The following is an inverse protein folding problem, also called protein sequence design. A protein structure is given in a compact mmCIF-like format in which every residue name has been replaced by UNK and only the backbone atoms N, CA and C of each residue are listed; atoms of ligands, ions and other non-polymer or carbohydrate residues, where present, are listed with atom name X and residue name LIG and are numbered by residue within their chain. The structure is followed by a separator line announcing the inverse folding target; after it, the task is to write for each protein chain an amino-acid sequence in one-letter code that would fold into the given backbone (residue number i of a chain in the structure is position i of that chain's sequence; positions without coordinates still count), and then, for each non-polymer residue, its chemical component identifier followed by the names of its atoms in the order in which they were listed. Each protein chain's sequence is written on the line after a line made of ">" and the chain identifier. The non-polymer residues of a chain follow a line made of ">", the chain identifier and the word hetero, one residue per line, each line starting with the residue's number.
data_IF_951576861407
#
_entry.id   IF_951576861407
#
_cell.length_a   1.000
_cell.length_b   1.000
_cell.length_c   1.000
_cell.angle_alpha   90.00
_cell.angle_beta   90.00
_cell.angle_gamma   90.00
#
_symmetry.space_group_name_H-M   'P 1'
#
loop_
_entity.id
_entity.type
_entity.pdbx_description
1 polymer ?
#
# COMPACT_ATOMS: atom_id res chain seq x y z
N UNK A 1 14.00 -15.44 12.08
CA UNK A 1 14.44 -14.43 11.02
C UNK A 1 16.13 -15.08 10.75
N UNK A 2 16.19 -15.02 9.32
CA UNK A 2 17.70 -15.58 8.84
C UNK A 2 18.79 -14.92 8.79
N UNK A 3 20.05 -15.01 8.98
CA UNK A 3 21.00 -14.11 9.32
C UNK A 3 21.36 -13.70 7.81
N UNK A 4 21.65 -12.20 8.04
CA UNK A 4 22.18 -11.63 6.57
C UNK A 4 23.22 -10.46 7.14
N UNK A 5 24.10 -10.74 8.03
CA UNK A 5 25.30 -10.36 8.55
C UNK A 5 26.35 -9.69 7.50
N UNK A 6 26.59 -11.18 6.30
CA UNK A 6 27.62 -11.26 5.68
C UNK A 6 26.49 -10.73 4.28
N UNK A 7 25.71 -9.72 3.95
CA UNK A 7 24.88 -9.45 2.81
C UNK A 7 25.45 -7.68 2.81
N UNK A 8 26.31 -7.29 2.22
CA UNK A 8 26.58 -5.95 1.54
C UNK A 8 24.84 -4.77 1.58
N UNK A 9 24.79 -3.66 2.37
CA UNK A 9 24.22 -3.07 1.81
C UNK A 9 23.82 -2.72 0.35
N UNK A 10 22.89 -2.67 -0.50
CA UNK A 10 22.48 -2.67 -1.66
C UNK A 10 21.32 -1.70 -1.81
N UNK A 11 21.29 -0.86 -3.21
CA UNK A 11 20.04 -0.65 -3.28
C UNK A 11 18.76 -1.72 -3.57
N UNK A 12 17.58 -1.57 -2.94
CA UNK A 12 16.65 -2.83 -3.04
C UNK A 12 15.78 -1.83 -3.41
N UNK A 13 14.69 -2.10 -4.58
CA UNK A 13 13.81 -1.92 -4.66
C UNK A 13 12.56 -2.97 -5.22
N UNK A 14 11.00 -2.78 -4.58
CA UNK A 14 10.50 -4.06 -4.99
C UNK A 14 9.14 -3.08 -5.32
N UNK A 15 8.33 -3.91 -6.04
CA UNK A 15 7.10 -3.44 -6.72
C UNK A 15 5.99 -4.49 -6.26
N UNK A 16 4.74 -3.83 -6.39
CA UNK A 16 3.63 -4.93 -5.75
C UNK A 16 2.48 -3.88 -6.03
N UNK A 17 0.96 -4.59 -6.74
CA UNK A 17 -0.12 -4.59 -7.30
C UNK A 17 -1.01 -5.42 -7.21
N UNK A 18 -2.37 -4.42 -6.73
CA UNK A 18 -3.66 -4.94 -6.26
C UNK A 18 -4.52 -4.30 -6.48
N UNK A 19 -5.41 -5.28 -6.45
CA UNK A 19 -7.37 -4.46 -7.15
C UNK A 19 -8.17 -5.27 -6.15
N UNK A 20 -9.54 -4.26 -6.29
CA UNK A 20 -10.54 -4.58 -5.28
C UNK A 20 -11.86 -3.79 -6.01
N UNK A 21 -13.05 -4.82 -6.29
CA UNK A 21 -13.45 -5.11 -6.73
C UNK A 21 -14.78 -4.23 -6.08
N UNK A 22 -16.04 -3.04 -6.44
CA UNK A 22 -16.98 -2.24 -5.96
C UNK A 22 -18.00 -2.43 -6.36
N UNK A 23 -18.61 -1.92 -5.67
CA UNK A 23 -19.98 -1.83 -6.46
C UNK A 23 -20.06 -0.71 -7.14
N UNK A 24 -20.71 -0.13 -8.83
CA UNK A 24 -20.82 0.49 -9.24
C UNK A 24 -21.27 1.87 -8.62
N UNK A 25 -21.68 2.02 -7.32
CA UNK A 25 -22.88 3.08 -6.92
C UNK A 25 -21.46 3.68 -5.95
N UNK A 26 -20.62 2.78 -5.31
CA UNK A 26 -19.42 2.94 -4.39
C UNK A 26 -18.45 3.92 -5.52
N UNK A 27 -17.74 3.38 -6.27
CA UNK A 27 -17.20 4.01 -7.51
C UNK A 27 -17.45 5.04 -7.75
N UNK A 28 -18.91 5.42 -8.09
CA UNK A 28 -19.53 7.15 -8.21
C UNK A 28 -19.26 8.09 -7.09
N UNK A 29 -19.51 7.67 -5.80
CA UNK A 29 -19.23 8.33 -4.86
C UNK A 29 -17.99 8.38 -4.21
N UNK A 30 -16.95 7.58 -4.67
CA UNK A 30 -15.25 7.84 -4.56
C UNK A 30 -14.94 8.83 -5.71
N UNK A 31 -15.23 8.84 -7.13
CA UNK A 31 -14.65 9.78 -7.83
C UNK A 31 -15.31 11.06 -7.78
N UNK A 32 -16.71 11.26 -7.23
CA UNK A 32 -17.25 12.39 -6.44
C UNK A 32 -17.23 13.02 -5.19
N UNK A 33 -16.06 12.11 -4.77
CA UNK A 33 -15.65 12.84 -3.15
C UNK A 33 -17.12 13.02 -1.97
N UNK A 34 -18.02 11.53 -2.25
CA UNK A 34 -19.03 11.75 -1.50
C UNK A 34 -18.76 10.62 -0.61
N UNK A 35 -17.79 9.93 -0.13
CA UNK A 35 -17.62 9.61 0.96
C UNK A 35 -18.18 9.70 2.24
N UNK A 36 -18.88 9.69 3.02
CA UNK A 36 -19.03 10.21 4.35
C UNK A 36 -17.57 9.88 5.46
N UNK A 37 -17.34 8.87 5.35
CA UNK A 37 -15.24 8.58 6.02
C UNK A 37 -14.36 9.26 5.78
N UNK A 38 -14.79 10.32 4.34
CA UNK A 38 -13.57 11.41 4.27
C UNK A 38 -13.05 10.66 2.60
N UNK A 39 -12.02 11.38 1.97
CA UNK A 39 -11.33 11.07 1.12
C UNK A 39 -10.79 9.26 0.92
N UNK A 40 -10.86 8.83 0.14
CA UNK A 40 -10.82 7.33 0.02
C UNK A 40 -9.22 6.86 -0.27
N UNK A 41 -8.26 7.95 -1.08
CA UNK A 41 -7.59 7.47 -1.50
C UNK A 41 -6.01 7.91 -0.57
N UNK A 42 -6.40 9.68 -0.32
CA UNK A 42 -5.74 9.90 0.23
C UNK A 42 -5.34 9.05 2.00
N UNK A 43 -6.65 8.64 2.58
CA UNK A 43 -6.46 7.79 3.53
C UNK A 43 -5.85 6.41 3.18
N UNK A 44 -6.05 6.16 2.11
CA UNK A 44 -5.50 4.46 1.67
C UNK A 44 -4.50 4.51 1.29
N UNK A 45 -3.29 6.02 0.80
CA UNK A 45 -1.84 6.31 0.65
C UNK A 45 -1.27 6.38 2.11
N UNK A 46 -2.09 7.07 3.07
CA UNK A 46 -1.73 6.87 4.58
C UNK A 46 -1.19 5.45 5.21
N UNK A 47 -2.46 4.73 4.76
CA UNK A 47 -2.48 3.94 5.40
C UNK A 47 -1.44 2.47 4.81
N UNK A 48 -1.32 2.52 3.65
CA UNK A 48 -0.28 1.71 2.89
C UNK A 48 1.25 2.14 3.12
N UNK A 49 1.04 3.17 3.89
CA UNK A 49 2.75 3.96 4.18
C UNK A 49 3.01 3.20 5.42
N UNK A 50 2.26 3.35 6.11
CA UNK A 50 2.04 2.90 7.65
C UNK A 50 2.48 1.44 7.85
N UNK A 51 1.18 0.81 6.79
CA UNK A 51 1.65 -0.86 6.88
C UNK A 51 2.53 -1.49 6.04
N UNK A 52 3.65 -0.49 5.67
CA UNK A 52 5.27 -0.96 4.99
C UNK A 52 5.86 -1.04 6.04
N UNK A 53 5.88 -0.03 6.98
CA UNK A 53 6.97 0.12 8.15
C UNK A 53 6.89 -0.54 8.86
N UNK A 54 5.80 -1.05 9.15
CA UNK A 54 5.17 -2.06 10.17
C UNK A 54 5.26 -4.02 9.92
N UNK A 55 5.61 -3.90 8.16
CA UNK A 55 5.91 -5.39 8.07
C UNK A 55 6.33 -6.47 9.24
N UNK A 56 7.99 -5.92 9.61
CA UNK A 56 8.45 -6.73 10.77
C UNK A 56 7.68 -6.62 11.94
N UNK A 57 6.95 -5.92 12.15
CA UNK A 57 5.97 -6.65 13.34
C UNK A 57 4.95 -7.13 13.17
N UNK A 58 4.46 -7.12 11.71
CA UNK A 58 3.34 -8.05 11.09
C UNK A 58 3.78 -9.46 10.50
N UNK A 59 4.93 -9.61 10.07
CA UNK A 59 5.47 -11.00 9.74
C UNK A 59 6.49 -11.54 9.93
N UNK A 60 6.30 -12.80 11.15
CA UNK A 60 7.04 -13.02 12.06
C UNK A 60 8.94 -13.47 11.36
N UNK A 61 9.11 -13.38 10.12
CA UNK A 61 10.41 -13.58 9.65
C UNK A 61 11.37 -12.88 8.94
N UNK A 62 10.37 -11.61 8.73
CA UNK A 62 10.86 -10.13 8.07
C UNK A 62 12.17 -9.87 9.36
N UNK A 63 12.96 -8.79 8.67
CA UNK A 63 13.87 -8.23 9.30
C UNK A 63 13.36 -6.57 9.59
N UNK A 64 13.62 -5.75 9.99
CA UNK A 64 13.75 -4.45 10.10
C UNK A 64 14.63 -3.88 9.32
N UNK A 65 13.68 -2.85 7.98
CA UNK A 65 14.61 -2.25 7.17
C UNK A 65 14.17 -0.90 7.40
N UNK A 66 15.54 -0.41 7.16
CA UNK A 66 15.19 1.19 6.85
C UNK A 66 14.51 1.72 5.26
N UNK A 67 13.34 1.83 5.37
CA UNK A 67 12.77 2.33 4.11
C UNK A 67 12.96 3.69 3.92
N UNK A 68 13.72 4.19 2.63
CA UNK A 68 14.30 5.21 2.25
C UNK A 68 12.99 5.71 1.69
N UNK A 69 12.16 5.12 1.03
CA UNK A 69 11.10 5.37 -0.12
C UNK A 69 9.63 4.38 -0.12
N UNK A 70 8.17 5.23 -0.05
CA UNK A 70 7.29 4.20 -0.14
C UNK A 70 6.37 5.43 -0.62
N UNK A 71 5.79 4.85 -2.50
CA UNK A 71 5.17 5.66 -2.67
C UNK A 71 3.95 4.03 -3.18
N UNK A 72 2.88 4.97 -3.54
CA UNK A 72 1.53 4.25 -3.78
C UNK A 72 0.43 4.97 -4.42
N UNK A 73 0.11 4.79 -5.73
CA UNK A 73 -0.86 5.12 -6.42
C UNK A 73 -1.93 4.34 -6.85
N UNK A 74 -3.50 4.75 -7.41
CA UNK A 74 -4.38 4.60 -7.22
C UNK A 74 -4.76 4.77 -9.06
N UNK A 75 -5.87 3.61 -9.32
CA UNK A 75 -6.32 4.04 -10.88
C UNK A 75 -7.79 3.15 -10.81
N UNK A 76 -8.72 3.80 -11.17
CA UNK A 76 -10.31 3.33 -10.94
C UNK A 76 -10.61 2.86 -12.71
N UNK A 77 -10.50 1.27 -12.85
CA UNK A 77 -11.05 0.81 -13.82
C UNK A 77 -12.15 0.53 -13.72
N UNK A 78 -13.28 1.30 -14.42
CA UNK A 78 -14.76 0.46 -14.61
C UNK A 78 -15.26 0.67 -12.94
N UNK A 79 -15.60 -0.49 -12.35
CA UNK A 79 -15.65 -1.21 -10.97
C UNK A 79 -15.37 -1.62 -10.25
N UNK A 80 -13.51 -1.14 -10.85
CA UNK A 80 -12.68 -1.67 -9.77
C UNK A 80 -11.88 -0.45 -9.37
N UNK A 81 -11.03 -0.84 -8.62
CA UNK A 81 -9.33 0.17 -7.84
C UNK A 81 -8.48 -0.72 -8.08
N UNK A 82 -7.40 -0.08 -9.01
CA UNK A 82 -6.29 -0.87 -8.98
C UNK A 82 -4.92 -0.02 -8.14
N UNK A 83 -4.31 -0.28 -7.57
CA UNK A 83 -3.04 -0.26 -7.06
C UNK A 83 -1.42 -0.71 -7.58
#
# INVERSE_FOLDING_TARGET
>A
MIDISEKDPILRIALASGRIKLKEKTIKRIKNNQVQKGDVFTIAKIAAINAVKKVPDLIPLCHPIPISNIDVDFEIESDTVIN
#
